data_IF_776032485740
#
_entry.id   IF_776032485740
#
_cell.length_a   1.000
_cell.length_b   1.000
_cell.length_c   1.000
_cell.angle_alpha   90.00
_cell.angle_beta   90.00
_cell.angle_gamma   90.00
#
_symmetry.space_group_name_H-M   'P 1'
#
loop_
_entity.id
_entity.type
_entity.pdbx_description
1 polymer ?
#
# COMPACT_ATOMS: atom_id res chain seq x y z
N UNK A 1 16.34 -13.61 -6.22
CA UNK A 1 16.36 -12.97 -8.04
C UNK A 1 18.08 -11.31 -8.22
N UNK A 2 18.27 -11.24 -8.99
CA UNK A 2 19.45 -10.52 -9.03
C UNK A 2 18.84 -9.65 -10.36
N UNK A 3 18.91 -8.02 -10.52
CA UNK A 3 18.23 -7.28 -11.56
C UNK A 3 19.37 -6.39 -11.56
N UNK A 4 19.50 -5.96 -13.19
CA UNK A 4 19.99 -4.39 -13.17
C UNK A 4 19.54 -3.46 -13.50
N UNK A 5 20.54 -3.10 -12.60
CA UNK A 5 19.71 -1.22 -12.87
C UNK A 5 20.71 -0.27 -13.40
N UNK A 6 20.52 0.93 -13.90
CA UNK A 6 20.72 1.86 -13.81
C UNK A 6 20.86 3.50 -13.23
N UNK A 7 22.02 3.43 -12.60
CA UNK A 7 21.39 4.56 -11.26
C UNK A 7 22.93 5.99 -11.56
N UNK A 8 22.33 7.14 -11.97
CA UNK A 8 23.32 8.16 -11.94
C UNK A 8 24.70 8.12 -10.97
N UNK A 9 26.01 8.83 -11.36
CA UNK A 9 26.87 8.57 -10.45
C UNK A 9 26.60 9.21 -9.00
N UNK A 10 26.16 10.84 -9.10
CA UNK A 10 25.80 11.34 -8.34
C UNK A 10 24.86 10.77 -6.93
N UNK A 11 23.66 9.50 -7.16
CA UNK A 11 23.36 9.25 -6.39
C UNK A 11 23.69 7.82 -6.01
N UNK A 12 25.00 7.44 -6.84
CA UNK A 12 25.75 6.24 -5.70
C UNK A 12 26.21 6.81 -4.72
N UNK A 13 27.20 8.44 -5.11
CA UNK A 13 27.98 9.17 -3.90
C UNK A 13 27.13 9.07 -2.96
N UNK A 14 25.55 9.57 -2.88
CA UNK A 14 25.06 9.64 -1.83
C UNK A 14 24.81 8.48 -0.98
N UNK A 15 24.10 7.50 -1.75
CA UNK A 15 24.48 6.01 -1.60
C UNK A 15 25.51 5.66 -0.54
N UNK A 16 26.76 5.81 -1.02
CA UNK A 16 27.88 5.49 -0.04
C UNK A 16 27.92 6.49 1.26
N UNK A 17 27.43 7.20 1.08
CA UNK A 17 28.20 8.49 2.49
C UNK A 17 26.74 7.85 3.56
N UNK A 18 25.94 7.24 2.78
CA UNK A 18 24.34 7.12 4.12
C UNK A 18 24.91 5.53 4.52
N UNK A 19 25.35 4.67 3.35
CA UNK A 19 26.26 3.31 4.14
C UNK A 19 26.97 3.36 5.35
N UNK A 20 28.14 4.43 4.52
CA UNK A 20 29.23 4.67 6.04
C UNK A 20 28.34 5.20 7.15
N UNK A 21 27.42 6.00 7.30
CA UNK A 21 26.86 6.62 8.04
C UNK A 21 26.16 5.49 9.27
N UNK A 22 25.46 5.01 8.03
CA UNK A 22 24.09 4.23 8.79
C UNK A 22 25.12 2.23 9.31
N UNK A 23 26.45 1.96 8.92
CA UNK A 23 27.28 0.95 8.99
C UNK A 23 26.84 -0.04 8.29
N UNK A 24 25.89 -0.10 7.36
CA UNK A 24 25.50 -0.90 6.13
C UNK A 24 25.89 -1.18 4.72
N UNK A 25 25.72 -2.12 4.72
CA UNK A 25 26.35 -2.57 2.86
C UNK A 25 25.41 -2.16 1.86
N UNK A 26 25.52 -1.65 0.74
CA UNK A 26 25.04 -1.22 -0.22
C UNK A 26 23.70 -1.95 -0.88
N UNK A 27 24.13 -3.30 -0.60
CA UNK A 27 22.68 -4.44 -0.88
C UNK A 27 21.93 -4.36 0.00
N UNK A 28 22.06 -3.94 1.48
CA UNK A 28 21.29 -4.06 2.63
C UNK A 28 20.54 -3.02 2.34
N UNK A 29 21.43 -1.35 2.24
CA UNK A 29 20.85 -0.21 2.00
C UNK A 29 19.96 -0.40 0.53
N UNK A 30 19.81 -0.84 -0.29
CA UNK A 30 18.68 -0.71 -1.60
C UNK A 30 17.77 -1.94 -1.13
N UNK A 31 18.23 -2.95 -0.57
CA UNK A 31 16.62 -4.04 0.36
C UNK A 31 16.12 -2.70 1.22
N UNK A 32 15.96 -2.39 2.20
CA UNK A 32 15.89 -1.68 2.56
C UNK A 32 14.73 -0.29 1.85
N UNK A 33 15.35 0.70 1.20
CA UNK A 33 14.66 1.27 0.62
C UNK A 33 13.44 0.79 -0.30
N UNK A 34 13.91 -0.59 -1.15
CA UNK A 34 12.18 -0.98 -2.02
C UNK A 34 11.46 -0.97 -0.97
N UNK A 35 11.63 -2.06 0.27
CA UNK A 35 10.68 -2.61 1.66
C UNK A 35 9.94 -1.07 1.82
N UNK A 36 10.46 -0.22 2.30
CA UNK A 36 9.68 1.02 2.33
C UNK A 36 9.14 1.74 1.43
N UNK A 37 9.53 1.85 -0.07
CA UNK A 37 8.84 2.19 -1.18
C UNK A 37 7.27 1.51 -1.43
N UNK A 38 8.06 -0.09 -1.38
CA UNK A 38 6.46 -0.66 -1.40
C UNK A 38 5.42 -0.99 -0.62
N UNK A 39 6.07 -0.66 1.04
CA UNK A 39 4.85 -0.14 2.09
C UNK A 39 4.27 1.21 1.33
N UNK A 40 4.70 2.51 1.33
CA UNK A 40 4.67 3.42 0.92
C UNK A 40 3.64 3.33 -0.06
N UNK A 41 3.65 2.48 -0.43
CA UNK A 41 2.86 2.74 -2.56
C UNK A 41 1.66 1.56 -2.01
N UNK A 42 1.90 0.37 -1.14
CA UNK A 42 1.00 -0.66 -0.91
C UNK A 42 -0.64 0.57 -0.49
N UNK A 43 -1.78 1.03 -1.65
CA UNK A 43 -2.59 1.10 -1.19
C UNK A 43 -3.82 0.38 -0.72
N UNK A 44 -3.77 0.40 0.69
CA UNK A 44 -4.80 -0.17 1.21
C UNK A 44 -5.98 -0.91 0.60
N UNK A 45 -5.62 -2.01 0.20
CA UNK A 45 -6.88 -3.03 -0.76
C UNK A 45 -7.83 -2.56 0.40
N UNK A 46 -8.97 -2.01 0.35
CA UNK A 46 -9.92 -2.16 0.80
C UNK A 46 -10.37 -3.02 -0.01
N UNK A 47 -10.64 -4.17 0.75
CA UNK A 47 -12.03 -5.78 0.38
C UNK A 47 -12.91 -5.25 0.42
N UNK A 48 -13.25 -4.41 -0.37
CA UNK A 48 -14.81 -3.52 -0.78
C UNK A 48 -16.07 -4.65 -0.91
N UNK A 49 -15.36 -5.60 -0.88
CA UNK A 49 -16.26 -7.30 -0.53
C UNK A 49 -16.57 -7.12 0.52
N UNK A 50 -17.96 -6.56 1.06
CA UNK A 50 -18.48 -6.32 2.06
C UNK A 50 -18.87 -5.30 3.26
N UNK A 51 -17.87 -4.54 2.44
CA UNK A 51 -18.44 -3.23 3.14
C UNK A 51 -19.82 -2.63 3.78
N UNK A 52 -20.29 -2.92 2.55
CA UNK A 52 -22.01 -2.69 2.95
C UNK A 52 -22.56 -3.42 3.82
N UNK A 53 -21.93 -4.78 3.75
CA UNK A 53 -22.13 -5.69 4.88
C UNK A 53 -22.01 -5.85 6.65
N UNK A 54 -20.97 -4.55 7.16
CA UNK A 54 -20.52 -4.32 8.20
C UNK A 54 -20.95 -2.88 8.16
N UNK A 55 -21.91 -2.47 7.50
CA UNK A 55 -22.41 -1.03 7.74
C UNK A 55 -23.66 -0.90 9.65
N UNK A 56 -23.26 0.28 9.86
CA UNK A 56 -23.93 -0.14 11.37
C UNK A 56 -25.71 -0.07 10.88
N UNK A 57 -25.93 -0.30 10.00
CA UNK A 57 -27.40 -0.45 9.21
C UNK A 57 -27.22 -1.43 8.19
N UNK A 58 -27.20 -2.74 8.32
CA UNK A 58 -27.56 -3.78 7.52
C UNK A 58 -29.10 -3.82 7.52
N UNK A 59 -29.65 -3.09 6.33
CA UNK A 59 -30.86 -2.83 5.86
C UNK A 59 -31.26 -4.13 5.37
N UNK A 60 -32.20 -4.81 5.77
CA UNK A 60 -33.00 -6.08 4.05
C UNK A 60 -33.61 -5.09 2.91
N UNK A 61 -33.01 -5.45 2.18
CA UNK A 61 -33.31 -5.20 0.81
C UNK A 61 -34.59 -5.26 0.44
N UNK A 62 -35.30 -6.51 0.04
CA UNK A 62 -36.85 -6.78 0.30
C UNK A 62 -37.28 -5.39 1.41
N UNK A 63 -37.13 -5.76 2.80
CA UNK A 63 -37.84 -5.26 3.47
C UNK A 63 -37.63 -3.31 3.23
N UNK A 64 -36.11 -2.69 2.87
CA UNK A 64 -36.45 -1.52 2.23
C UNK A 64 -37.02 -0.96 1.15
N UNK A 65 -37.95 -2.41 0.12
CA UNK A 65 -38.45 -1.76 -1.16
C UNK A 65 -39.78 -1.73 -0.66
N UNK A 66 -40.29 -2.92 0.16
CA UNK A 66 -41.43 -2.55 0.50
C UNK A 66 -41.81 -1.55 1.17
N UNK A 67 -41.51 -1.03 1.89
CA UNK A 67 -41.20 0.25 2.89
C UNK A 67 -41.70 1.21 1.99
N UNK A 68 -41.05 1.37 0.87
CA UNK A 68 -40.92 2.79 -0.17
C UNK A 68 -42.11 2.29 -1.07
N UNK A 69 -42.33 1.18 -1.37
CA UNK A 69 -43.39 0.75 -2.03
C UNK A 69 -44.95 0.81 -1.32
N UNK A 70 -44.89 0.88 -0.01
CA UNK A 70 -46.21 1.15 0.91
C UNK A 70 -46.65 2.53 1.01
N UNK A 71 -45.29 3.36 0.50
CA UNK A 71 -45.99 5.27 0.75
C UNK A 71 -46.45 5.48 -0.15
N UNK A 72 -46.34 4.83 -1.74
CA UNK A 72 -47.39 5.20 -2.77
C UNK A 72 -48.60 4.57 -2.87
#
# INVERSE_FOLDING_TARGET
MRTLVDIPDNQIDDLAKICEAEDISRAELIRQAIADFVEKKKRVEVNAFGLWAKADKPVDGLTYQEQIRDEW
#
